data_IF_526491601199
#
_entry.id   IF_526491601199
#
_cell.length_a   1.000
_cell.length_b   1.000
_cell.length_c   1.000
_cell.angle_alpha   90.00
_cell.angle_beta   90.00
_cell.angle_gamma   90.00
#
_symmetry.space_group_name_H-M   'P 1'
#
loop_
_entity.id
_entity.type
_entity.pdbx_description
1 polymer ?
#
# COMPACT_ATOMS: atom_id res chain seq x y z
N UNK A 1 2.76 6.81 -18.16
CA UNK A 1 1.95 5.68 -17.29
C UNK A 1 1.81 4.59 -17.52
N UNK A 2 1.78 3.40 -17.14
CA UNK A 2 1.41 2.23 -17.41
C UNK A 2 0.17 1.38 -17.92
N UNK A 3 -0.32 0.68 -18.44
CA UNK A 3 -1.87 0.17 -18.75
C UNK A 3 -1.99 -0.86 -17.76
N UNK A 4 -3.14 -0.78 -17.53
CA UNK A 4 -3.81 -1.40 -16.89
C UNK A 4 -4.07 -3.11 -16.90
N UNK A 5 -4.00 -4.22 -16.66
CA UNK A 5 -4.44 -5.37 -16.49
C UNK A 5 -5.55 -5.93 -17.84
N UNK A 6 -6.55 -5.02 -17.68
CA UNK A 6 -7.86 -4.53 -18.43
C UNK A 6 -8.35 -3.18 -18.95
N UNK A 7 -8.17 -2.87 -20.09
CA UNK A 7 -8.36 -1.50 -20.63
C UNK A 7 -9.45 -0.60 -20.04
N UNK A 8 -10.78 -1.32 -19.54
CA UNK A 8 -11.89 -0.83 -19.12
C UNK A 8 -10.94 -0.08 -17.44
N UNK A 9 -10.41 -0.22 -17.39
CA UNK A 9 -9.57 0.38 -15.76
C UNK A 9 -8.31 1.11 -16.16
N UNK A 10 -8.19 1.31 -17.55
CA UNK A 10 -7.29 2.29 -17.83
C UNK A 10 -7.28 4.00 -16.99
N UNK A 11 -8.33 4.27 -17.27
CA UNK A 11 -8.77 6.11 -17.10
C UNK A 11 -8.61 6.15 -15.38
N UNK A 12 -9.45 5.36 -14.98
CA UNK A 12 -9.25 5.33 -13.97
C UNK A 12 -8.00 5.21 -12.44
N UNK A 13 -6.60 4.17 -13.45
CA UNK A 13 -5.06 3.97 -13.42
C UNK A 13 -4.44 5.47 -13.41
N UNK A 14 -4.83 5.92 -14.38
CA UNK A 14 -3.94 6.94 -14.43
C UNK A 14 -4.39 8.25 -14.10
N UNK A 15 -5.77 7.90 -13.63
CA UNK A 15 -6.22 9.33 -12.28
C UNK A 15 -5.70 9.59 -11.16
N UNK A 16 -5.66 7.93 -10.73
CA UNK A 16 -5.29 7.49 -9.29
C UNK A 16 -3.23 8.10 -9.74
N UNK A 17 -2.72 6.85 -10.76
CA UNK A 17 -1.51 7.19 -10.22
C UNK A 17 -0.62 8.63 -10.74
N UNK A 18 -1.95 9.51 -10.86
CA UNK A 18 -0.98 10.60 -11.34
C UNK A 18 -1.36 11.43 -10.23
N UNK A 19 -2.06 11.23 -9.32
CA UNK A 19 -2.62 11.85 -7.84
C UNK A 19 -1.84 11.33 -7.05
N UNK A 20 -1.23 9.99 -7.08
CA UNK A 20 -0.64 9.48 -6.49
C UNK A 20 1.12 9.74 -6.65
N UNK A 21 1.26 9.97 -7.34
CA UNK A 21 2.73 10.38 -8.43
C UNK A 21 3.08 12.29 -7.59
N UNK A 22 1.51 12.72 -7.30
CA UNK A 22 1.86 14.64 -6.69
C UNK A 22 1.79 14.12 -5.48
N UNK A 23 1.38 13.39 -4.78
CA UNK A 23 1.23 13.15 -3.30
C UNK A 23 2.19 12.57 -2.47
N UNK A 24 3.02 11.35 -3.72
CA UNK A 24 4.24 10.65 -3.14
C UNK A 24 5.64 11.86 -2.76
N UNK A 25 5.84 12.57 -4.17
CA UNK A 25 6.62 13.53 -4.13
C UNK A 25 6.64 15.20 -2.99
N UNK A 26 5.10 15.29 -3.13
CA UNK A 26 5.08 16.72 -2.23
C UNK A 26 4.80 16.58 -1.09
N UNK A 27 4.12 15.20 -0.37
CA UNK A 27 3.60 14.96 0.98
C UNK A 27 4.22 14.18 1.43
N UNK A 28 4.53 12.80 0.97
CA UNK A 28 4.95 11.62 1.50
C UNK A 28 6.36 11.87 2.20
N UNK A 29 7.23 12.55 0.81
CA UNK A 29 9.00 12.49 0.95
C UNK A 29 9.22 13.58 1.57
N UNK A 30 8.07 14.37 2.17
CA UNK A 30 7.95 15.61 2.66
C UNK A 30 7.91 15.35 3.91
N UNK A 31 7.53 14.10 4.55
CA UNK A 31 7.25 13.75 5.58
C UNK A 31 5.80 14.12 6.56
N UNK A 32 4.82 14.82 5.07
CA UNK A 32 3.47 14.59 5.79
C UNK A 32 2.74 13.20 5.50
N UNK A 33 1.75 13.32 6.76
CA UNK A 33 1.19 12.12 6.73
C UNK A 33 -0.45 11.62 6.52
N UNK A 34 -0.39 12.93 5.68
CA UNK A 34 -2.45 13.33 4.71
C UNK A 34 -2.28 11.71 3.82
N UNK A 35 -3.25 11.69 4.20
CA UNK A 35 -3.60 10.04 3.33
C UNK A 35 -4.54 9.99 2.78
N UNK A 36 -5.94 11.12 2.75
CA UNK A 36 -7.52 11.51 1.83
C UNK A 36 -7.30 11.93 0.26
N UNK A 37 -6.08 12.46 0.11
CA UNK A 37 -6.07 13.23 -1.00
C UNK A 37 -6.76 12.88 -2.64
N UNK A 38 -5.78 10.62 -2.60
CA UNK A 38 -6.59 10.36 -3.53
C UNK A 38 -7.04 9.38 -3.24
N UNK A 39 -7.77 8.55 -2.09
CA UNK A 39 -8.51 7.30 -1.75
C UNK A 39 -9.69 7.51 -2.55
N UNK A 40 -10.41 8.54 -2.50
CA UNK A 40 -11.86 8.32 -3.94
C UNK A 40 -11.56 7.62 -5.02
N UNK A 41 -9.78 8.31 -5.67
CA UNK A 41 -9.37 7.90 -7.16
C UNK A 41 -8.99 6.17 -6.62
N UNK A 42 -8.27 6.32 -5.93
CA UNK A 42 -8.09 4.73 -5.22
C UNK A 42 -8.88 3.84 -5.37
N UNK A 43 -9.96 3.57 -4.42
CA UNK A 43 -11.19 3.02 -4.12
C UNK A 43 -11.67 2.67 -5.72
N UNK A 44 -11.85 3.98 -6.41
CA UNK A 44 -12.74 3.59 -7.49
C UNK A 44 -11.78 2.51 -8.65
N UNK A 45 -10.38 2.61 -8.75
CA UNK A 45 -9.81 1.77 -9.61
C UNK A 45 -9.89 0.70 -8.92
N UNK A 46 -9.80 0.51 -7.22
CA UNK A 46 -9.31 -1.13 -6.97
C UNK A 46 -10.71 -1.41 -7.31
N UNK A 47 -11.81 -1.43 -7.13
CA UNK A 47 -13.05 -1.84 -7.22
C UNK A 47 -13.02 -2.49 -8.78
N UNK A 48 -12.95 -1.35 -9.81
CA UNK A 48 -12.58 -2.29 -11.21
C UNK A 48 -11.30 -2.89 -11.31
N UNK A 49 -10.29 -2.76 -10.72
CA UNK A 49 -8.71 -3.77 -10.83
C UNK A 49 -9.33 -5.01 -9.91
N UNK A 50 -9.83 -5.44 -8.93
CA UNK A 50 -10.49 -6.56 -8.42
C UNK A 50 -11.53 -6.76 -9.15
N UNK A 51 -12.63 -7.21 -9.79
CA UNK A 51 -13.18 -7.85 -10.51
C UNK A 51 -12.70 -8.29 -11.40
N UNK A 52 -11.51 -7.41 -12.37
CA UNK A 52 -10.70 -8.30 -13.14
C UNK A 52 -9.69 -9.15 -12.64
N UNK A 53 -9.36 -8.96 -11.74
CA UNK A 53 -8.56 -10.12 -10.88
C UNK A 53 -8.93 -11.62 -10.63
N UNK A 54 -10.25 -11.50 -9.53
CA UNK A 54 -10.70 -12.19 -9.58
C UNK A 54 -11.63 -13.20 -10.80
N UNK A 55 -11.49 -12.63 -11.95
CA UNK A 55 -11.89 -13.31 -13.01
C UNK A 55 -10.80 -14.42 -13.72
N UNK A 56 -9.66 -13.75 -13.56
CA UNK A 56 -8.53 -14.82 -13.70
C UNK A 56 -7.72 -15.56 -12.81
N UNK A 57 -7.00 -16.29 -13.51
CA UNK A 57 -6.20 -17.90 -13.17
C UNK A 57 -4.86 -17.07 -11.96
N UNK A 58 -4.73 -15.67 -11.99
CA UNK A 58 -3.74 -15.24 -11.17
C UNK A 58 -4.22 -15.01 -9.54
N UNK A 59 -5.23 -15.00 -9.34
CA UNK A 59 -5.62 -14.52 -7.90
C UNK A 59 -4.90 -15.66 -7.19
N UNK A 60 -5.21 -17.33 -7.15
CA UNK A 60 -4.45 -17.78 -6.31
C UNK A 60 -3.07 -17.36 -5.96
N UNK A 61 -1.93 -16.94 -6.64
CA UNK A 61 -0.99 -16.69 -7.40
C UNK A 61 -0.15 -15.75 -6.31
N UNK A 62 -1.18 -14.45 -6.94
CA UNK A 62 -1.57 -13.56 -6.12
C UNK A 62 -1.70 -13.23 -4.00
N UNK A 63 -2.74 -14.38 -4.16
CA UNK A 63 -2.99 -14.54 -2.70
C UNK A 63 -1.56 -15.44 -1.77
N UNK A 64 -1.05 -16.20 -2.51
CA UNK A 64 0.18 -16.87 -1.93
C UNK A 64 1.53 -15.96 -1.76
N UNK A 65 1.58 -15.19 -2.98
CA UNK A 65 2.18 -14.20 -3.38
C UNK A 65 2.28 -12.96 -1.83
N UNK A 66 1.19 -12.82 -1.84
CA UNK A 66 0.89 -11.45 -0.58
C UNK A 66 1.47 -12.33 0.65
N UNK A 67 1.02 -13.37 1.17
CA UNK A 67 0.60 -14.16 2.43
C UNK A 67 2.74 -14.56 2.40
N UNK A 68 3.56 -14.32 1.81
CA UNK A 68 5.01 -13.86 1.31
C UNK A 68 5.40 -12.73 2.59
N UNK A 69 6.32 -12.89 3.59
CA UNK A 69 7.01 -11.46 3.91
C UNK A 69 8.22 -11.66 3.45
N UNK A 70 8.92 -11.39 2.18
CA UNK A 70 10.03 -11.98 1.95
C UNK A 70 11.32 -10.98 2.57
N UNK A 71 11.06 -9.67 3.07
CA UNK A 71 11.81 -8.93 3.51
C UNK A 71 12.34 -8.92 5.47
N UNK A 72 11.03 -10.62 5.61
CA UNK A 72 11.29 -10.91 7.49
C UNK A 72 12.28 -12.47 7.46
N UNK A 73 12.93 -12.70 6.18
CA UNK A 73 13.74 -13.94 6.01
C UNK A 73 15.41 -13.20 6.61
N UNK A 74 15.66 -13.63 7.53
CA UNK A 74 17.14 -13.33 8.53
C UNK A 74 16.73 -11.74 9.39
N UNK A 75 15.32 -11.95 9.66
CA UNK A 75 15.27 -11.22 10.98
C UNK A 75 15.22 -12.36 12.17
N UNK A 76 16.23 -12.16 13.04
CA UNK A 76 16.60 -12.40 14.26
C UNK A 76 14.78 -12.08 14.93
N UNK A 77 14.39 -12.57 15.41
CA UNK A 77 13.64 -12.29 16.41
C UNK A 77 13.71 -11.36 17.41
N UNK A 78 14.01 -9.99 17.78
CA UNK A 78 14.38 -9.35 18.59
C UNK A 78 13.21 -9.60 19.62
N UNK A 79 12.72 -10.19 20.72
CA UNK A 79 11.77 -9.98 21.14
C UNK A 79 11.93 -8.61 22.19
N UNK A 80 10.71 -7.97 20.98
CA UNK A 80 10.39 -6.91 21.57
C UNK A 80 10.17 -6.53 23.22
N UNK A 81 10.08 -7.21 23.80
CA UNK A 81 9.90 -6.85 25.54
C UNK A 81 11.21 -6.45 25.80
N UNK A 82 12.64 -7.23 25.36
CA UNK A 82 13.83 -6.82 25.50
C UNK A 82 14.12 -5.03 25.27
N UNK A 83 13.67 -4.82 24.33
CA UNK A 83 13.81 -3.36 24.17
C UNK A 83 12.85 -2.75 24.51
N UNK A 84 12.05 -2.74 24.89
CA UNK A 84 10.96 -1.81 26.12
C UNK A 84 11.24 -1.80 27.44
N UNK A 85 12.20 -2.58 28.14
CA UNK A 85 12.42 -2.59 29.28
C UNK A 85 13.67 -1.04 29.24
N UNK A 86 14.24 -0.98 28.72
CA UNK A 86 15.72 0.24 28.62
C UNK A 86 15.12 1.50 27.35
N UNK A 87 13.85 2.48 27.42
CA UNK A 87 14.41 3.58 28.01
C UNK A 87 14.19 4.38 26.70
N UNK A 88 13.13 4.78 25.92
CA UNK A 88 12.49 5.92 25.29
C UNK A 88 11.50 5.86 25.22
N UNK A 89 10.91 7.16 25.66
CA UNK A 89 9.34 7.70 25.53
C UNK A 89 8.66 8.06 24.32
N UNK A 90 8.00 7.05 23.74
CA UNK A 90 7.07 7.82 22.59
C UNK A 90 6.18 7.38 23.08
N UNK A 91 5.67 9.04 23.90
CA UNK A 91 3.99 8.72 23.87
C UNK A 91 3.41 8.74 22.45
N UNK A 92 2.89 7.71 22.49
CA UNK A 92 1.48 8.23 21.54
C UNK A 92 0.44 8.96 21.93
N UNK A 93 0.02 9.45 21.41
CA UNK A 93 -1.23 10.25 22.10
C UNK A 93 -2.73 10.02 21.40
N UNK A 94 -3.00 9.02 21.53
CA UNK A 94 -4.03 8.68 21.45
C UNK A 94 -5.15 9.71 21.71
N UNK A 95 -6.02 10.41 20.62
CA UNK A 95 -6.95 11.60 20.56
C UNK A 95 -6.94 11.76 18.95
#
# INVERSE_FOLDING_TARGET
>A
MASSINPECNEMKQKYDSCFNHWYANRFLQGSRSLEECDELFQAYKACFMKVVHEKPIMELLNHARAQAPFEEGVEQVNIIVIFQKKIPFKRKEE
#
